data_IF_478986146943
#
_entry.id   IF_478986146943
#
_cell.length_a   1.000
_cell.length_b   1.000
_cell.length_c   1.000
_cell.angle_alpha   90.00
_cell.angle_beta   90.00
_cell.angle_gamma   90.00
#
_symmetry.space_group_name_H-M   'P 1'
#
loop_
_entity.id
_entity.type
_entity.pdbx_description
1 polymer ?
#
# COMPACT_ATOMS: atom_id res chain seq x y z
N UNK A 1 -11.91 -5.44 -22.51
CA UNK A 1 -12.01 -5.14 -20.81
C UNK A 1 -10.23 -4.67 -20.41
N UNK A 2 -10.87 -3.49 -19.25
CA UNK A 2 -9.69 -3.35 -18.74
C UNK A 2 -10.00 -3.67 -16.86
N UNK A 3 -8.72 -3.90 -16.50
CA UNK A 3 -8.43 -4.40 -14.99
C UNK A 3 -7.43 -3.26 -14.47
N UNK A 4 -8.21 -2.67 -13.19
CA UNK A 4 -7.47 -1.70 -12.18
C UNK A 4 -6.54 -2.59 -11.28
N UNK A 5 -5.10 -2.68 -11.11
CA UNK A 5 -4.71 -3.30 -10.07
C UNK A 5 -3.74 -2.30 -9.09
N UNK A 6 -3.40 -3.05 -7.55
CA UNK A 6 -2.64 -1.93 -7.00
C UNK A 6 -1.33 -3.19 -6.80
N UNK A 7 -0.65 -2.61 -6.61
CA UNK A 7 0.74 -3.11 -5.50
C UNK A 7 0.95 -2.46 -4.61
N UNK A 8 1.38 -3.07 -3.86
CA UNK A 8 1.40 -2.77 -2.26
C UNK A 8 3.46 -3.53 -1.47
N UNK A 9 4.17 -2.81 -1.36
CA UNK A 9 5.71 -2.98 -1.39
C UNK A 9 5.71 -2.92 0.10
N UNK A 10 6.45 -4.16 0.83
CA UNK A 10 6.89 -4.30 1.86
C UNK A 10 7.25 -2.86 2.85
N UNK A 11 7.80 -1.74 2.00
CA UNK A 11 7.83 -0.63 2.41
C UNK A 11 6.31 0.14 2.97
N UNK A 12 4.75 -0.14 2.54
CA UNK A 12 3.41 -0.23 2.63
C UNK A 12 3.21 1.07 1.69
N UNK A 13 4.36 1.62 0.73
CA UNK A 13 4.01 2.11 -0.52
C UNK A 13 3.58 1.48 -1.62
N UNK A 14 2.46 2.74 -2.57
CA UNK A 14 1.39 2.14 -3.36
C UNK A 14 2.06 2.30 -4.79
N UNK A 15 1.61 1.46 -5.79
CA UNK A 15 1.41 1.24 -7.32
C UNK A 15 -0.10 1.17 -7.26
N UNK A 16 -0.45 2.08 -8.72
CA UNK A 16 -1.93 1.60 -8.93
C UNK A 16 -1.41 2.13 -10.76
N UNK A 17 -1.92 0.80 -11.20
CA UNK A 17 -1.79 0.63 -13.06
C UNK A 17 -3.45 -0.04 -13.35
N UNK A 18 -3.48 0.15 -14.60
CA UNK A 18 -4.26 -0.06 -15.53
C UNK A 18 -3.91 -1.26 -16.51
N UNK A 19 -4.80 -1.83 -17.27
CA UNK A 19 -4.20 -3.02 -17.73
C UNK A 19 -5.44 -3.78 -19.13
N UNK A 20 -5.20 -3.65 -20.27
CA UNK A 20 -6.76 -4.57 -21.17
C UNK A 20 -6.03 -5.76 -21.75
N UNK A 21 -4.76 -5.73 -21.46
CA UNK A 21 -4.40 -7.21 -21.02
C UNK A 21 -3.94 -8.52 -19.86
N UNK A 22 -3.96 -9.67 -19.73
CA UNK A 22 -4.15 -10.13 -18.33
C UNK A 22 -2.61 -9.14 -17.62
N UNK A 23 -3.22 -9.21 -16.22
CA UNK A 23 -2.30 -8.37 -15.79
C UNK A 23 -0.86 -8.90 -15.65
N UNK A 24 -0.60 -10.28 -15.28
CA UNK A 24 0.52 -11.06 -15.03
C UNK A 24 1.96 -10.63 -16.66
N UNK A 25 1.35 -10.54 -17.62
CA UNK A 25 1.67 -10.15 -18.60
C UNK A 25 1.93 -8.55 -18.55
N UNK A 26 1.41 -7.84 -18.37
CA UNK A 26 2.02 -6.77 -17.85
C UNK A 26 2.88 -6.49 -17.02
N UNK A 27 2.52 -7.06 -16.11
CA UNK A 27 3.64 -6.96 -15.20
C UNK A 27 4.77 -7.84 -15.37
N UNK A 28 5.23 -8.69 -16.02
CA UNK A 28 6.64 -9.51 -16.62
C UNK A 28 7.21 -9.67 -15.42
N UNK A 29 6.74 -9.88 -14.10
CA UNK A 29 7.60 -10.46 -12.93
C UNK A 29 8.58 -9.57 -11.94
N UNK A 30 7.98 -8.27 -12.65
CA UNK A 30 8.57 -7.17 -11.89
C UNK A 30 8.95 -6.09 -13.31
N UNK A 31 9.50 -6.97 -14.25
CA UNK A 31 10.13 -6.54 -15.39
C UNK A 31 9.28 -5.04 -16.06
N UNK A 32 7.81 -4.97 -16.10
CA UNK A 32 7.47 -4.01 -16.82
C UNK A 32 7.07 -3.04 -16.21
N UNK A 33 8.33 -2.50 -15.05
CA UNK A 33 8.31 -1.54 -14.72
C UNK A 33 9.77 -0.59 -14.91
N UNK A 34 10.52 -1.33 -15.26
CA UNK A 34 12.00 -0.62 -15.01
C UNK A 34 12.14 0.55 -15.78
N UNK A 35 10.84 1.71 -16.75
CA UNK A 35 11.07 2.91 -16.64
C UNK A 35 10.88 3.68 -15.70
N UNK A 36 9.94 3.13 -14.50
CA UNK A 36 9.83 3.71 -13.63
C UNK A 36 11.36 3.34 -12.33
N UNK A 37 12.29 4.27 -12.38
CA UNK A 37 13.53 3.61 -11.29
C UNK A 37 12.69 3.61 -10.22
N UNK A 38 12.06 4.43 -9.70
CA UNK A 38 11.85 4.26 -8.25
C UNK A 38 11.29 3.10 -7.94
N UNK A 39 10.26 2.68 -8.52
CA UNK A 39 9.18 1.45 -8.10
C UNK A 39 10.47 0.15 -8.79
N UNK A 40 10.88 0.12 -9.79
CA UNK A 40 12.22 -0.62 -10.06
C UNK A 40 12.88 -0.81 -8.86
N UNK A 41 13.73 0.04 -8.30
CA UNK A 41 14.22 -0.04 -7.33
C UNK A 41 13.73 -0.61 -5.86
N UNK A 42 12.46 -0.52 -6.05
CA UNK A 42 11.64 -1.19 -4.62
C UNK A 42 11.56 -2.35 -5.28
N UNK A 43 11.26 -3.14 -6.27
CA UNK A 43 11.08 -4.41 -6.56
C UNK A 43 12.22 -5.00 -6.80
N UNK A 44 13.99 -4.63 -6.80
CA UNK A 44 15.14 -4.86 -6.77
C UNK A 44 15.20 -5.23 -4.99
N UNK A 45 14.95 -4.23 -4.05
CA UNK A 45 15.28 -4.13 -2.68
C UNK A 45 14.22 -5.44 -2.48
N UNK A 46 13.08 -5.39 -2.29
CA UNK A 46 11.93 -6.16 -2.04
C UNK A 46 12.29 -7.35 -2.36
N UNK A 47 12.21 -7.46 -3.74
CA UNK A 47 11.55 -8.92 -4.29
C UNK A 47 10.15 -8.72 -5.03
N UNK A 48 10.08 -8.79 -6.07
CA UNK A 48 8.26 -9.24 -6.72
C UNK A 48 7.41 -10.00 -6.25
N UNK A 49 7.83 -11.08 -5.40
CA UNK A 49 7.15 -12.43 -4.49
C UNK A 49 6.87 -11.77 -3.18
N UNK A 50 7.35 -10.51 -2.57
CA UNK A 50 7.47 -9.99 -1.50
C UNK A 50 6.68 -8.65 -1.64
N UNK A 51 6.29 -8.21 -2.63
CA UNK A 51 5.03 -7.22 -3.68
C UNK A 51 3.95 -7.70 -3.74
N UNK A 52 2.62 -7.39 -2.70
CA UNK A 52 1.84 -7.51 -3.03
C UNK A 52 1.02 -7.25 -4.01
N UNK A 53 0.27 -8.23 -4.73
CA UNK A 53 -0.40 -7.71 -6.16
C UNK A 53 -2.10 -7.94 -6.10
N UNK A 54 -2.37 -6.91 -6.35
CA UNK A 54 -3.89 -6.89 -5.82
C UNK A 54 -5.03 -7.07 -7.06
N UNK A 55 -5.79 -7.31 -7.56
CA UNK A 55 -6.83 -6.82 -8.22
C UNK A 55 -7.81 -5.97 -7.98
N UNK A 56 -8.17 -4.73 -8.27
CA UNK A 56 -9.42 -4.07 -7.31
C UNK A 56 -10.26 -4.06 -8.04
N UNK A 57 -10.40 -4.28 -9.41
CA UNK A 57 -11.59 -4.05 -10.29
C UNK A 57 -11.34 -4.41 -11.48
N UNK A 58 -12.47 -5.62 -12.03
CA UNK A 58 -11.88 -6.55 -13.21
C UNK A 58 -13.21 -5.66 -14.42
N UNK A 59 -12.67 -6.09 -15.58
CA UNK A 59 -14.53 -5.51 -16.46
C UNK A 59 -14.42 -4.63 -17.13
N UNK A 60 -13.92 -3.72 -16.90
CA UNK A 60 -14.16 -2.32 -16.63
C UNK A 60 -13.83 -2.03 -18.55
N UNK A 61 -14.81 -1.03 -18.84
CA UNK A 61 -14.13 0.16 -20.14
C UNK A 61 -13.02 0.70 -19.57
N UNK A 62 -12.39 1.23 -20.36
CA UNK A 62 -11.40 2.07 -20.68
C UNK A 62 -11.23 3.45 -20.27
N UNK A 63 -12.62 3.82 -19.93
CA UNK A 63 -12.63 5.07 -19.25
C UNK A 63 -13.04 4.75 -17.84
N UNK A 64 -13.57 3.68 -17.45
CA UNK A 64 -13.83 3.67 -16.50
C UNK A 64 -12.76 3.17 -15.47
N UNK A 65 -11.76 2.53 -16.34
CA UNK A 65 -10.09 2.22 -15.58
C UNK A 65 -9.76 3.24 -15.30
N UNK A 66 -9.62 4.39 -15.88
CA UNK A 66 -8.57 5.44 -16.06
C UNK A 66 -9.32 6.13 -15.22
N UNK A 67 -10.76 6.72 -14.80
CA UNK A 67 -11.68 6.93 -13.46
C UNK A 67 -10.98 6.54 -12.07
N UNK A 68 -11.43 5.23 -12.16
CA UNK A 68 -10.81 4.47 -10.78
C UNK A 68 -9.12 4.57 -10.44
N UNK A 69 -8.81 4.56 -11.42
CA UNK A 69 -7.00 5.01 -11.74
C UNK A 69 -7.09 5.89 -10.84
N UNK A 70 -7.57 7.07 -11.28
CA UNK A 70 -7.47 8.39 -10.77
C UNK A 70 -7.24 8.25 -9.59
N UNK A 71 -8.77 8.02 -9.09
CA UNK A 71 -9.55 8.15 -7.97
C UNK A 71 -8.46 7.56 -6.71
N UNK A 72 -7.77 6.27 -7.16
CA UNK A 72 -7.21 5.66 -6.52
C UNK A 72 -6.04 5.88 -6.07
N UNK A 73 -5.17 6.73 -7.06
CA UNK A 73 -3.67 7.29 -6.98
C UNK A 73 -3.96 8.35 -5.78
N UNK A 74 -4.81 9.39 -6.05
CA UNK A 74 -5.34 10.30 -5.41
C UNK A 74 -5.69 9.88 -3.87
N UNK A 75 -6.55 8.96 -3.83
CA UNK A 75 -7.27 8.47 -2.32
C UNK A 75 -5.73 7.66 -1.57
N UNK A 76 -4.70 7.63 -2.03
CA UNK A 76 -3.49 6.60 -1.50
C UNK A 76 -2.12 7.05 -1.63
N UNK A 77 -2.50 8.80 -2.40
CA UNK A 77 -1.46 9.54 -2.62
C UNK A 77 -0.33 9.08 -2.98
N UNK A 78 -0.15 8.29 -4.07
CA UNK A 78 0.30 7.51 -4.89
C UNK A 78 1.63 8.04 -5.50
N UNK A 79 1.19 9.25 -5.74
CA UNK A 79 2.60 10.10 -6.72
C UNK A 79 2.87 11.10 -5.41
N UNK A 80 3.37 10.54 -4.24
CA UNK A 80 3.98 11.29 -3.20
C UNK A 80 4.80 10.12 -3.24
N UNK A 81 6.56 10.50 -3.35
CA UNK A 81 7.66 9.27 -3.26
C UNK A 81 7.37 8.82 -1.76
N UNK A 82 6.89 9.14 -0.86
CA UNK A 82 6.89 8.90 0.65
C UNK A 82 6.00 8.16 1.09
N UNK A 83 4.64 7.64 0.05
CA UNK A 83 3.25 7.00 0.15
C UNK A 83 3.30 6.43 -1.23
N UNK A 84 3.97 6.15 -2.23
CA UNK A 84 3.99 5.37 -3.51
C UNK A 84 4.54 6.01 -4.38
N UNK A 85 4.63 4.87 -5.60
CA UNK A 85 5.78 5.12 -6.95
C UNK A 85 4.72 5.49 -8.09
N UNK A 86 3.56 6.05 -8.23
CA UNK A 86 3.09 6.61 -9.36
C UNK A 86 3.92 7.76 -9.40
N UNK A 87 4.49 7.67 -11.25
CA UNK A 87 4.97 8.93 -11.37
C UNK A 87 4.06 10.22 -11.85
N UNK A 88 2.81 9.65 -11.90
CA UNK A 88 1.71 10.88 -12.55
C UNK A 88 0.49 10.53 -12.00
N UNK A 89 -0.61 11.40 -11.71
CA UNK A 89 -1.75 11.16 -10.87
C UNK A 89 -3.00 10.15 -12.05
N UNK A 90 -2.70 9.79 -13.23
CA UNK A 90 -3.47 9.13 -14.15
C UNK A 90 -4.30 9.56 -14.97
N UNK A 91 -4.72 9.10 -16.08
CA UNK A 91 -5.84 9.21 -17.10
C UNK A 91 -5.45 9.94 -18.30
N UNK A 92 -3.37 9.85 -18.36
CA UNK A 92 -3.28 9.38 -19.68
C UNK A 92 -3.37 8.75 -20.96
N UNK A 93 -3.97 7.29 -20.31
CA UNK A 93 -4.68 6.14 -21.28
C UNK A 93 -6.20 7.04 -21.99
N UNK A 94 -6.44 8.17 -21.48
CA UNK A 94 -7.67 8.60 -22.23
C UNK A 94 -7.89 8.94 -23.30
N UNK A 95 -6.43 9.86 -23.53
CA UNK A 95 -6.22 10.27 -24.61
C UNK A 95 -5.26 9.42 -25.79
N UNK A 96 -5.83 8.88 -27.08
CA UNK A 96 -5.46 8.20 -27.67
C UNK A 96 -5.45 10.00 -29.02
N UNK A 97 -4.06 10.06 -28.79
CA UNK A 97 -3.61 11.37 -29.60
C UNK A 97 -4.73 13.09 -29.57
N UNK A 98 -4.19 13.85 -29.53
CA UNK A 98 -4.22 15.48 -29.44
C UNK A 98 -3.93 16.13 -28.34
N UNK A 99 -2.66 17.14 -28.42
CA UNK A 99 -2.29 18.14 -27.85
C UNK A 99 -3.61 18.25 -26.95
N UNK A 100 -3.82 19.48 -26.35
CA UNK A 100 -4.28 20.84 -26.12
C UNK A 100 -4.09 20.61 -24.13
N UNK A 101 -3.30 22.02 -23.48
CA UNK A 101 -3.33 22.04 -22.09
C UNK A 101 -4.83 22.64 -21.89
N UNK A 102 -5.20 22.53 -20.33
CA UNK A 102 -5.57 23.85 -19.38
C UNK A 102 -6.14 23.19 -18.35
N UNK A 103 -5.92 23.76 -17.34
CA UNK A 103 -6.37 24.32 -15.99
C UNK A 103 -7.77 24.63 -15.99
N UNK A 104 -9.18 23.72 -15.11
CA UNK A 104 -9.61 24.67 -13.95
C UNK A 104 -11.01 24.05 -13.54
N UNK A 105 -11.05 24.09 -11.91
CA UNK A 105 -12.07 23.12 -11.07
C UNK A 105 -13.47 23.65 -12.13
N UNK A 106 -13.96 22.99 -10.93
CA UNK A 106 -15.89 23.43 -10.93
C UNK A 106 -16.74 21.85 -11.02
N UNK A 107 -17.25 21.11 -9.97
CA UNK A 107 -17.95 20.63 -10.24
C UNK A 107 -19.72 20.26 -10.52
N UNK A 108 -20.52 19.48 -10.69
CA UNK A 108 -21.65 19.24 -9.80
C UNK A 108 -22.42 18.07 -9.95
N UNK A 109 -23.11 17.52 -9.45
CA UNK A 109 -23.54 16.15 -8.64
C UNK A 109 -24.61 15.86 -9.62
N UNK A 110 -25.02 14.41 -10.24
CA UNK A 110 -25.99 13.67 -10.65
C UNK A 110 -25.38 12.65 -11.36
N UNK A 111 -26.33 11.32 -10.44
CA UNK A 111 -27.34 10.88 -10.22
C UNK A 111 -27.95 9.36 -11.05
N UNK A 112 -28.01 8.60 -10.35
CA UNK A 112 -28.39 6.87 -10.66
C UNK A 112 -28.07 6.62 -11.57
N UNK A 113 -27.46 4.66 -11.83
CA UNK A 113 -27.83 3.84 -10.82
C UNK A 113 -27.94 2.54 -11.01
N UNK A 114 -27.46 1.78 -9.69
CA UNK A 114 -27.19 0.35 -9.86
C UNK A 114 -26.38 -0.71 -10.75
N UNK A 115 -25.52 -1.09 -10.44
CA UNK A 115 -24.96 -2.39 -10.82
C UNK A 115 -24.09 -3.01 -9.54
N UNK A 116 -24.40 -3.54 -8.86
CA UNK A 116 -23.70 -4.39 -7.64
C UNK A 116 -22.48 -4.90 -7.66
N UNK A 117 -21.25 -3.84 -7.22
CA UNK A 117 -20.30 -5.02 -6.95
C UNK A 117 -19.98 -5.71 -5.20
N UNK A 118 -19.97 -6.93 -5.76
CA UNK A 118 -20.20 -7.89 -4.67
C UNK A 118 -18.70 -7.42 -3.63
N UNK A 119 -19.16 -7.07 -2.52
CA UNK A 119 -18.10 -6.41 -1.75
C UNK A 119 -17.50 -8.10 -1.42
N UNK A 120 -16.52 -8.50 -1.67
CA UNK A 120 -15.75 -9.69 -1.27
C UNK A 120 -15.55 -9.11 0.46
N UNK A 121 -15.39 -9.67 1.68
CA UNK A 121 -14.87 -9.73 2.63
C UNK A 121 -13.22 -9.75 2.83
N UNK A 122 -13.22 -8.85 4.02
CA UNK A 122 -11.81 -9.21 4.70
C UNK A 122 -10.45 -8.55 4.95
N UNK A 123 -11.02 -7.07 5.30
CA UNK A 123 -9.71 -6.81 5.80
C UNK A 123 -9.78 -6.65 7.22
N UNK A 124 -9.33 -7.25 7.79
CA UNK A 124 -9.18 -7.33 9.50
C UNK A 124 -7.58 -6.34 9.82
N UNK A 125 -8.37 -4.79 10.49
CA UNK A 125 -7.56 -4.30 10.80
C UNK A 125 -6.45 -4.54 12.27
N UNK A 126 -5.43 -5.13 12.05
CA UNK A 126 -5.04 -5.28 13.76
C UNK A 126 -4.38 -3.88 13.82
N UNK A 127 -5.50 -3.24 14.60
CA UNK A 127 -4.83 -1.83 15.61
C UNK A 127 -4.06 -2.61 16.94
N UNK A 128 -3.11 -1.47 17.03
CA UNK A 128 -2.14 -1.64 18.40
C UNK A 128 -2.96 -0.87 19.34
N UNK A 129 -3.32 -1.24 20.25
CA UNK A 129 -4.01 -1.16 21.81
C UNK A 129 -2.65 -0.65 22.49
N UNK A 130 -2.28 -0.03 23.04
CA UNK A 130 -1.50 0.08 24.17
C UNK A 130 -2.77 -0.03 25.85
N UNK A 131 -2.62 -1.17 26.10
CA UNK A 131 -2.93 -1.66 27.64
C UNK A 131 -2.05 -0.94 28.67
N UNK A 132 -2.41 0.14 28.79
CA UNK A 132 -2.47 0.63 30.22
C UNK A 132 -3.36 -0.33 31.19
N UNK A 133 -2.57 -0.95 32.29
CA UNK A 133 -3.39 -1.51 33.40
C UNK A 133 -2.45 -1.10 34.69
N UNK A 134 -3.39 -0.08 35.42
CA UNK A 134 -3.27 0.05 36.81
C UNK A 134 -3.02 -1.63 37.92
N UNK A 135 -1.99 -1.93 38.13
CA UNK A 135 -2.46 -2.99 39.65
C UNK A 135 -2.05 -2.55 40.73
N UNK A 136 -2.50 -2.27 41.69
CA UNK A 136 -2.10 -1.82 43.56
C UNK A 136 -2.63 -2.51 44.09
N UNK A 137 -1.40 -3.02 45.06
CA UNK A 137 -1.67 -3.49 46.33
C UNK A 137 -1.90 -4.94 47.00
N UNK A 138 -1.40 -5.75 47.05
CA UNK A 138 -0.86 -5.89 48.97
C UNK A 138 0.16 -7.05 49.17
N UNK A 139 1.42 -6.58 49.13
CA UNK A 139 1.62 -6.85 50.92
C UNK A 139 1.64 -8.39 51.67
N UNK A 140 3.15 -8.34 52.23
CA UNK A 140 3.47 -9.23 52.95
C UNK A 140 4.76 -9.74 52.63
N UNK A 141 5.98 -9.91 53.17
CA UNK A 141 6.69 -9.33 54.36
C UNK A 141 7.68 -10.74 54.60
N UNK A 142 8.67 -10.10 54.83
CA UNK A 142 10.10 -10.66 55.79
C UNK A 142 10.52 -11.63 54.95
N UNK A 143 12.32 -11.23 55.23
CA UNK A 143 13.03 -10.94 56.06
C UNK A 143 14.10 -11.27 55.35
N UNK A 144 15.76 -10.90 55.48
CA UNK A 144 16.79 -11.07 55.81
C UNK A 144 17.51 -11.62 54.47
N UNK A 145 18.95 -11.31 54.24
CA UNK A 145 20.34 -10.10 54.69
C UNK A 145 21.58 -10.52 54.39
N UNK A 146 21.96 -9.65 54.77
CA UNK A 146 23.62 -9.31 54.46
C UNK A 146 23.90 -10.59 54.36
N UNK A 147 24.76 -10.28 52.88
CA UNK A 147 26.57 -10.27 52.98
C UNK A 147 27.02 -10.57 51.64
N UNK A 148 27.99 -9.41 51.37
CA UNK A 148 28.41 -9.48 50.15
C UNK A 148 30.30 -10.38 50.25
N UNK A 149 30.29 -11.59 50.27
CA UNK A 149 31.96 -11.24 50.03
C UNK A 149 32.74 -11.53 49.12
N UNK A 150 34.17 -11.00 48.68
CA UNK A 150 34.71 -11.35 47.67
C UNK A 150 35.30 -11.85 48.26
N UNK A 151 36.13 -12.87 47.49
CA UNK A 151 37.50 -12.88 47.39
C UNK A 151 37.91 -14.67 47.10
N UNK A 152 38.76 -15.34 46.57
CA UNK A 152 40.24 -14.61 46.11
C UNK A 152 40.57 -15.41 44.84
N UNK A 153 41.48 -15.03 44.49
CA UNK A 153 42.40 -15.94 43.74
C UNK A 153 43.38 -17.46 44.19
N UNK A 154 43.95 -17.89 43.36
CA UNK A 154 45.35 -18.40 43.48
C UNK A 154 45.30 -19.63 42.65
N UNK A 155 46.01 -19.78 40.99
CA UNK A 155 47.31 -20.40 41.03
C UNK A 155 48.08 -21.55 42.16
N UNK A 156 47.69 -22.37 41.35
CA UNK A 156 48.95 -23.47 40.77
C UNK A 156 48.76 -23.78 39.36
#
# INVERSE_FOLDING_TARGET
MYVVYKHTTPSGKVYIGITGKKPEYRWKNGNGYKDNAHFDNAIKKYGWENTKHEIVANGLTKEQACDLEIELIAKYHATDPRKGYNISAGGESRGGGGKHARAAGGGRRGGGGHAGVQRGAGYAAARGGSAGGRERLHQGGLGGGWRAVRGARRHS
#
